data_IF_461323394676
#
_entry.id   IF_461323394676
#
_cell.length_a   1.000
_cell.length_b   1.000
_cell.length_c   1.000
_cell.angle_alpha   90.00
_cell.angle_beta   90.00
_cell.angle_gamma   90.00
#
_symmetry.space_group_name_H-M   'P 1'
#
loop_
_entity.id
_entity.type
_entity.pdbx_description
1 polymer ?
#
# COMPACT_ATOMS: atom_id res chain seq x y z
N UNK A 1 -0.73 6.10 54.38
CA UNK A 1 0.51 6.62 53.17
C UNK A 1 0.26 5.20 53.01
N UNK A 2 0.74 4.37 51.56
CA UNK A 2 1.38 4.65 50.24
C UNK A 2 0.27 5.02 49.11
N UNK A 3 0.35 6.46 48.94
CA UNK A 3 -0.50 6.84 47.05
C UNK A 3 1.09 7.21 46.27
N UNK A 4 1.31 5.72 45.62
CA UNK A 4 2.50 5.67 44.48
C UNK A 4 2.28 4.97 43.26
N UNK A 5 1.28 5.58 42.54
CA UNK A 5 1.01 5.08 41.52
C UNK A 5 1.87 5.86 40.50
N UNK A 6 3.56 4.97 40.02
CA UNK A 6 4.58 5.92 39.31
C UNK A 6 3.87 5.57 37.86
N UNK A 7 3.48 6.22 37.22
CA UNK A 7 2.86 6.22 36.21
C UNK A 7 4.51 6.41 35.13
N UNK A 8 4.28 4.77 34.56
CA UNK A 8 5.04 4.50 33.55
C UNK A 8 4.62 4.73 32.35
N UNK A 9 5.18 6.23 31.89
CA UNK A 9 4.79 6.83 30.84
C UNK A 9 5.08 6.44 29.51
N UNK A 10 6.32 5.47 29.66
CA UNK A 10 6.58 4.89 28.17
C UNK A 10 5.68 4.10 27.83
N UNK A 11 4.65 3.45 28.26
CA UNK A 11 4.09 2.38 27.32
C UNK A 11 2.33 3.07 26.83
N UNK A 12 2.35 4.55 26.68
CA UNK A 12 1.64 5.28 26.96
C UNK A 12 0.63 6.13 25.83
N UNK A 13 1.12 5.40 24.35
CA UNK A 13 1.19 6.64 23.43
C UNK A 13 0.67 5.34 22.20
N UNK A 14 -0.63 4.65 23.01
CA UNK A 14 -1.99 4.21 21.85
C UNK A 14 -2.70 4.99 21.49
N UNK A 15 -1.89 5.77 20.60
CA UNK A 15 -2.41 7.68 19.96
C UNK A 15 -3.17 7.12 18.43
N UNK A 16 -4.35 6.77 18.88
CA UNK A 16 -5.35 6.53 17.86
C UNK A 16 -4.94 5.88 16.46
N UNK A 17 -4.20 5.22 16.51
CA UNK A 17 -3.42 4.53 14.85
C UNK A 17 -4.05 4.77 14.05
N UNK A 18 -5.40 3.95 14.24
CA UNK A 18 -6.43 3.45 12.95
C UNK A 18 -6.91 4.64 12.30
N UNK A 19 -6.74 5.58 12.56
CA UNK A 19 -7.42 6.50 12.46
C UNK A 19 -6.93 7.44 11.60
N UNK A 20 -5.18 7.86 11.69
CA UNK A 20 -4.19 8.21 11.33
C UNK A 20 -4.00 7.62 9.99
N UNK A 21 -3.80 6.13 10.07
CA UNK A 21 -3.83 5.37 9.03
C UNK A 21 -5.05 4.96 7.70
N UNK A 22 -6.20 5.32 8.38
CA UNK A 22 -6.79 5.62 7.06
C UNK A 22 -6.72 6.87 6.77
N UNK A 23 -6.25 7.76 6.96
CA UNK A 23 -5.95 9.16 6.33
C UNK A 23 -4.99 9.06 5.31
N UNK A 24 -4.06 8.60 6.29
CA UNK A 24 -2.62 8.56 5.48
C UNK A 24 -2.66 7.62 4.06
N UNK A 25 -4.00 6.27 4.42
CA UNK A 25 -3.82 5.73 3.04
C UNK A 25 -4.55 6.39 1.90
N UNK A 26 -5.66 7.07 2.62
CA UNK A 26 -6.09 7.90 1.66
C UNK A 26 -5.36 9.14 0.61
N UNK A 27 -4.64 9.86 1.56
CA UNK A 27 -3.77 10.81 1.38
C UNK A 27 -2.92 10.43 0.08
N UNK A 28 -2.06 9.21 0.28
CA UNK A 28 -1.32 8.48 -0.44
C UNK A 28 -1.68 8.15 -1.64
N UNK A 29 -3.49 7.51 -1.92
CA UNK A 29 -4.25 7.21 -2.95
C UNK A 29 -4.43 8.49 -3.44
N UNK A 30 -4.79 9.38 -3.30
CA UNK A 30 -4.71 10.82 -3.78
C UNK A 30 -4.05 10.91 -4.25
N UNK A 31 -1.97 11.14 -3.93
CA UNK A 31 -0.89 11.52 -4.05
C UNK A 31 -0.94 10.49 -5.37
N UNK A 32 -1.10 9.19 -5.61
CA UNK A 32 -1.13 8.27 -6.58
C UNK A 32 -1.85 8.60 -7.64
N UNK A 33 -3.22 9.02 -7.40
CA UNK A 33 -4.21 9.83 -8.77
C UNK A 33 -3.21 11.04 -8.88
N UNK A 34 -3.16 11.66 -8.79
CA UNK A 34 -2.67 13.15 -9.00
C UNK A 34 -0.83 12.72 -9.61
N UNK A 35 -0.65 11.76 -9.54
CA UNK A 35 0.89 11.41 -10.35
C UNK A 35 0.41 10.81 -11.73
N UNK A 36 -0.60 10.04 -12.03
CA UNK A 36 -1.32 9.14 -12.74
C UNK A 36 -1.95 10.00 -13.88
N UNK A 37 -2.54 11.36 -12.64
CA UNK A 37 -2.90 12.41 -14.06
C UNK A 37 -2.08 13.44 -15.15
N UNK A 38 -1.10 13.33 -14.11
CA UNK A 38 0.10 14.32 -14.77
C UNK A 38 0.53 13.75 -15.60
N UNK A 39 0.85 11.72 -15.73
CA UNK A 39 1.35 11.22 -16.85
C UNK A 39 0.54 10.78 -17.73
N UNK A 40 -1.06 10.75 -17.82
CA UNK A 40 -1.74 10.96 -18.55
C UNK A 40 -1.62 12.51 -19.39
N UNK A 41 -1.54 13.66 -18.76
CA UNK A 41 -1.33 15.07 -19.58
C UNK A 41 -0.48 15.32 -19.85
N UNK A 42 0.67 14.61 -19.50
CA UNK A 42 1.96 14.35 -20.24
C UNK A 42 1.76 13.43 -22.04
N UNK A 43 1.80 12.28 -21.56
CA UNK A 43 0.92 11.44 -22.89
C UNK A 43 0.40 12.49 -23.82
N UNK A 44 -1.01 13.16 -22.97
CA UNK A 44 -1.71 13.73 -23.90
C UNK A 44 -0.98 15.14 -24.81
N UNK A 45 -0.71 15.49 -23.95
CA UNK A 45 0.74 16.74 -24.55
C UNK A 45 1.34 16.35 -25.55
N UNK A 46 2.70 15.21 -25.21
CA UNK A 46 3.06 14.81 -26.37
C UNK A 46 2.72 14.30 -27.59
N UNK A 47 1.18 13.41 -27.12
CA UNK A 47 0.72 13.61 -28.72
C UNK A 47 0.52 14.45 -29.46
N UNK A 48 0.04 15.76 -29.01
CA UNK A 48 -0.87 16.78 -29.64
C UNK A 48 0.54 17.72 -30.17
N UNK A 49 1.51 17.37 -29.55
CA UNK A 49 2.90 17.94 -30.49
C UNK A 49 3.61 17.04 -31.50
N UNK A 50 3.62 15.97 -31.49
CA UNK A 50 3.83 14.10 -32.29
C UNK A 50 2.70 14.80 -33.50
N UNK A 51 1.16 14.99 -33.57
CA UNK A 51 0.42 15.02 -34.42
C UNK A 51 0.93 16.49 -34.89
N UNK A 52 1.02 17.59 -34.46
CA UNK A 52 1.38 18.72 -35.04
C UNK A 52 2.98 18.74 -35.68
N UNK A 53 3.66 17.88 -35.13
CA UNK A 53 5.41 17.65 -36.15
C UNK A 53 5.17 17.10 -37.13
N UNK A 54 4.55 15.81 -37.00
CA UNK A 54 4.77 14.58 -37.81
C UNK A 54 3.57 14.98 -38.61
N UNK A 55 2.61 15.43 -38.89
CA UNK A 55 1.67 15.44 -39.68
C UNK A 55 1.52 16.80 -40.22
N UNK A 56 2.29 17.73 -40.28
CA UNK A 56 2.17 19.04 -40.53
C UNK A 56 2.31 19.00 -42.11
N UNK A 57 2.10 18.16 -43.00
CA UNK A 57 1.73 18.31 -44.61
C UNK A 57 0.50 17.89 -44.48
N UNK A 58 -0.83 17.71 -43.50
CA UNK A 58 -1.71 17.47 -43.69
C UNK A 58 -2.61 18.94 -43.51
N UNK A 59 -3.80 18.59 -44.31
CA UNK A 59 -4.84 20.10 -43.91
C UNK A 59 -4.99 20.50 -42.11
N UNK A 60 -5.32 21.96 -42.08
CA UNK A 60 -5.39 22.02 -40.58
C UNK A 60 -6.29 21.15 -39.61
N UNK A 61 -7.86 21.14 -40.56
CA UNK A 61 -8.61 20.16 -40.43
C UNK A 61 -8.58 19.03 -39.79
N UNK A 62 -8.08 18.23 -40.93
CA UNK A 62 -7.53 16.92 -40.52
C UNK A 62 -6.80 16.71 -39.39
N UNK A 63 -5.87 17.56 -39.28
CA UNK A 63 -4.88 17.69 -37.81
C UNK A 63 -5.52 17.57 -36.57
N UNK A 64 -6.64 18.53 -36.20
CA UNK A 64 -7.37 19.00 -35.45
C UNK A 64 -8.11 17.71 -35.36
N UNK A 65 -8.94 16.70 -36.03
CA UNK A 65 -9.89 16.28 -36.16
C UNK A 65 -9.36 14.73 -35.57
N UNK A 66 -7.78 14.42 -36.07
CA UNK A 66 -7.00 13.54 -35.38
C UNK A 66 -6.53 13.92 -33.77
N UNK A 67 -6.24 14.83 -33.52
CA UNK A 67 -5.80 15.03 -32.28
C UNK A 67 -7.00 14.99 -31.47
N UNK A 68 -8.13 15.65 -31.50
CA UNK A 68 -9.96 15.56 -30.74
C UNK A 68 -9.65 14.40 -30.73
N UNK A 69 -9.36 13.34 -31.41
CA UNK A 69 -9.88 11.91 -31.83
C UNK A 69 -9.02 10.98 -30.56
N UNK A 70 -7.65 11.58 -30.08
CA UNK A 70 -7.05 11.16 -28.64
C UNK A 70 -7.80 11.51 -27.32
N UNK A 71 -8.16 12.68 -27.59
CA UNK A 71 -9.26 12.94 -26.49
C UNK A 71 -10.25 12.33 -26.28
N UNK A 72 -10.99 12.00 -27.30
CA UNK A 72 -12.15 10.86 -27.26
C UNK A 72 -12.08 9.65 -26.90
N UNK A 73 -10.37 8.83 -26.48
CA UNK A 73 -9.98 7.77 -25.91
C UNK A 73 -8.87 8.18 -25.10
N UNK A 74 -9.61 9.47 -24.50
CA UNK A 74 -8.69 9.74 -23.11
C UNK A 74 -9.25 9.04 -21.99
N UNK A 75 -10.19 8.57 -21.70
CA UNK A 75 -10.83 7.27 -20.85
C UNK A 75 -10.14 6.41 -20.81
N UNK A 76 -9.44 5.79 -21.71
CA UNK A 76 -9.08 4.34 -21.66
C UNK A 76 -7.47 4.43 -22.15
N UNK A 77 -7.56 5.70 -22.47
CA UNK A 77 -5.54 6.17 -21.98
C UNK A 77 -5.93 6.18 -20.53
N UNK A 78 -6.54 7.03 -19.73
CA UNK A 78 -6.19 6.79 -18.13
C UNK A 78 -6.57 5.52 -17.81
N UNK A 79 -7.59 4.87 -18.17
CA UNK A 79 -6.99 3.00 -17.67
C UNK A 79 -6.13 2.93 -17.78
N UNK A 80 -5.60 2.60 -18.77
CA UNK A 80 -4.02 1.88 -19.33
C UNK A 80 -2.98 2.43 -17.99
N UNK A 81 -3.10 3.30 -18.21
CA UNK A 81 -1.93 4.27 -17.47
C UNK A 81 -2.33 3.94 -15.90
N UNK A 82 -3.16 4.35 -15.67
CA UNK A 82 -3.97 3.75 -14.30
C UNK A 82 -3.59 1.95 -13.42
N UNK A 83 -3.97 1.39 -14.55
CA UNK A 83 -3.42 -0.10 -14.32
C UNK A 83 -2.18 -0.23 -14.42
N UNK A 84 -1.37 0.00 -15.29
CA UNK A 84 -0.37 0.11 -15.60
C UNK A 84 0.74 0.80 -14.16
N UNK A 85 0.32 1.83 -13.77
CA UNK A 85 1.54 2.72 -12.79
C UNK A 85 1.16 1.51 -11.43
N UNK A 86 -0.15 0.92 -10.99
CA UNK A 86 -0.56 0.39 -9.81
C UNK A 86 0.20 -0.93 -9.87
N UNK A 87 -0.29 -1.24 -11.23
CA UNK A 87 0.40 -3.12 -11.08
C UNK A 87 2.08 -2.76 -11.17
N UNK A 88 2.86 -2.27 -11.81
CA UNK A 88 3.99 -1.87 -12.07
C UNK A 88 4.64 -0.88 -10.19
N UNK A 89 3.97 -0.46 -10.02
CA UNK A 89 4.32 -0.23 -8.46
C UNK A 89 4.02 -1.16 -7.56
N UNK A 90 3.17 -1.68 -7.59
CA UNK A 90 3.38 -2.85 -6.90
C UNK A 90 4.05 -4.13 -6.95
N UNK A 91 4.23 -4.57 -8.20
CA UNK A 91 5.51 -5.13 -8.20
C UNK A 91 6.72 -5.43 -8.16
N UNK A 92 7.28 -3.73 -8.95
CA UNK A 92 8.86 -3.32 -8.81
C UNK A 92 9.34 -3.00 -7.08
N UNK A 93 8.28 -2.11 -6.71
CA UNK A 93 8.18 -1.62 -5.13
C UNK A 93 7.63 -2.18 -3.84
N UNK A 94 7.52 -3.85 -4.26
CA UNK A 94 7.36 -4.40 -3.45
C UNK A 94 6.12 -4.32 -2.33
N UNK A 95 4.98 -4.32 -2.74
CA UNK A 95 3.92 -3.83 -2.45
C UNK A 95 3.43 -2.08 -2.05
N UNK A 96 4.51 -1.43 -2.26
CA UNK A 96 4.46 0.30 -2.06
C UNK A 96 4.54 0.79 -3.29
N UNK A 97 3.32 1.95 -2.92
CA UNK A 97 3.03 2.85 -4.16
C UNK A 97 3.76 4.33 -3.64
N UNK A 98 4.50 5.13 -5.11
CA UNK A 98 5.06 6.33 -4.87
C UNK A 98 4.82 7.05 -3.75
N UNK A 99 3.10 7.42 -4.32
CA UNK A 99 2.43 7.85 -2.80
C UNK A 99 2.56 7.28 -1.38
N UNK A 100 1.95 5.66 -1.52
CA UNK A 100 2.74 5.03 -0.03
C UNK A 100 4.19 4.98 0.22
N UNK A 101 4.87 5.46 -0.45
CA UNK A 101 6.18 5.46 -0.15
C UNK A 101 6.43 7.18 0.45
N UNK A 102 5.84 8.11 -0.02
CA UNK A 102 5.61 9.52 0.44
C UNK A 102 5.06 9.05 1.95
N UNK A 103 3.96 8.29 2.10
CA UNK A 103 3.29 8.17 3.52
C UNK A 103 4.04 7.03 4.67
N UNK A 104 4.99 6.67 4.03
CA UNK A 104 5.76 5.06 4.72
C UNK A 104 4.78 4.02 5.32
N UNK A 105 4.06 3.62 3.77
CA UNK A 105 2.78 2.94 4.43
C UNK A 105 3.66 1.41 3.24
N UNK A 106 3.13 0.40 3.74
CA UNK A 106 3.99 -0.47 2.67
C UNK A 106 2.78 -1.84 2.86
N UNK A 107 2.10 -2.51 2.05
CA UNK A 107 1.15 -3.79 1.33
C UNK A 107 2.17 -4.78 2.00
N UNK A 108 1.00 -5.56 2.99
CA UNK A 108 2.07 -7.13 3.29
C UNK A 108 0.94 -7.96 3.51
N UNK A 109 1.18 -9.30 3.03
CA UNK A 109 0.46 -11.11 3.04
C UNK A 109 0.22 -11.33 4.79
N UNK A 110 -0.91 -11.63 5.09
CA UNK A 110 -1.34 -12.26 6.34
C UNK A 110 0.02 -13.51 6.48
N UNK A 111 -0.17 -13.91 5.73
CA UNK A 111 0.75 -15.73 5.30
C UNK A 111 1.93 -15.82 4.91
N UNK A 112 2.86 -14.82 4.54
CA UNK A 112 3.99 -14.95 4.09
C UNK A 112 4.72 -13.23 4.39
N UNK A 113 5.41 -13.55 5.48
CA UNK A 113 7.05 -12.57 5.74
C UNK A 113 7.15 -12.18 4.73
N UNK A 114 6.93 -12.56 3.29
CA UNK A 114 8.42 -12.36 2.37
C UNK A 114 8.18 -10.78 2.13
N UNK A 115 9.15 -10.01 1.73
CA UNK A 115 8.32 -8.35 1.78
C UNK A 115 8.36 -8.27 0.61
N UNK A 116 8.33 -9.48 -0.39
CA UNK A 116 8.42 -9.26 -2.08
C UNK A 116 6.97 -9.61 -2.16
N UNK A 117 5.68 -8.64 -2.69
CA UNK A 117 4.19 -8.77 -2.82
C UNK A 117 3.92 -9.85 -4.04
N UNK A 118 3.45 -11.15 -4.38
CA UNK A 118 3.12 -11.32 -5.26
C UNK A 118 2.05 -11.24 -6.50
N UNK A 119 2.70 -11.52 -7.39
CA UNK A 119 2.00 -10.44 -9.16
C UNK A 119 0.80 -11.11 -8.76
N UNK A 120 0.37 -11.92 -8.46
CA UNK A 120 -1.29 -12.25 -8.07
C UNK A 120 -2.03 -11.19 -7.19
N UNK A 121 -0.96 -10.77 -5.98
CA UNK A 121 -1.73 -10.21 -4.98
C UNK A 121 -1.62 -8.99 -5.46
N UNK A 122 -0.52 -8.80 -6.07
CA UNK A 122 -0.63 -7.25 -7.08
C UNK A 122 -1.52 -6.89 -8.00
N UNK A 123 -2.05 -7.55 -9.04
CA UNK A 123 -3.40 -7.83 -10.09
C UNK A 123 -4.20 -7.75 -9.22
N UNK A 124 -4.82 -8.61 -8.02
CA UNK A 124 -5.95 -8.43 -7.78
C UNK A 124 -6.55 -7.28 -7.15
N UNK A 125 -5.51 -6.54 -6.12
CA UNK A 125 -5.17 -5.38 -5.75
C UNK A 125 -6.09 -3.92 -6.39
N UNK A 126 -4.68 -4.37 -8.13
CA UNK A 126 -5.14 -2.98 -8.90
C UNK A 126 -6.69 -3.42 -9.26
N UNK A 127 -7.30 -4.53 -9.86
CA UNK A 127 -8.31 -4.90 -10.28
C UNK A 127 -9.65 -4.39 -9.43
N UNK A 128 -9.10 -4.93 -7.76
CA UNK A 128 -10.39 -3.95 -6.46
C UNK A 128 -10.09 -2.84 -7.24
N UNK A 129 -9.42 -1.61 -7.23
CA UNK A 129 -9.04 -0.19 -7.47
C UNK A 129 -9.98 -0.20 -8.49
N UNK A 130 -9.80 -1.19 -9.70
CA UNK A 130 -10.06 -0.78 -11.19
C UNK A 130 -12.02 -0.62 -11.01
N UNK A 131 -12.39 -1.66 -9.82
CA UNK A 131 -14.00 -1.55 -9.78
C UNK A 131 -14.28 -0.60 -8.77
N UNK A 132 -13.71 0.22 -7.89
CA UNK A 132 -13.70 1.41 -7.73
C UNK A 132 -13.92 2.54 -8.72
N UNK A 133 -13.79 2.65 -9.55
CA UNK A 133 -13.16 3.58 -10.95
C UNK A 133 -14.96 4.17 -11.54
N UNK A 134 -15.52 3.19 -11.43
CA UNK A 134 -17.02 3.64 -11.79
C UNK A 134 -18.02 3.98 -10.90
N UNK A 135 -17.72 4.20 -9.78
CA UNK A 135 -18.22 4.75 -8.25
C UNK A 135 -17.93 6.07 -8.03
N UNK A 136 -16.81 6.64 -8.79
CA UNK A 136 -16.32 7.82 -8.73
C UNK A 136 -15.38 7.64 -7.28
N UNK A 137 -14.76 6.34 -6.95
CA UNK A 137 -14.13 6.27 -5.80
C UNK A 137 -14.87 6.44 -4.37
N UNK A 138 -16.01 6.30 -4.16
CA UNK A 138 -17.14 6.00 -3.41
C UNK A 138 -16.51 4.68 -1.98
N UNK A 139 -16.61 4.14 -3.18
CA UNK A 139 -16.26 2.60 -2.81
C UNK A 139 -14.88 2.66 -1.72
N UNK A 140 -14.40 3.40 -2.12
CA UNK A 140 -12.93 3.70 -1.21
C UNK A 140 -12.96 4.39 0.33
N UNK A 141 -14.25 4.67 0.53
CA UNK A 141 -14.73 4.95 2.29
C UNK A 141 -15.44 4.13 2.65
N UNK A 142 -15.25 2.80 2.60
CA UNK A 142 -16.03 1.95 2.66
C UNK A 142 -15.17 1.17 4.32
N UNK A 143 -13.56 1.69 4.25
CA UNK A 143 -12.95 1.18 5.62
C UNK A 143 -13.06 2.32 6.42
N UNK A 144 -13.72 3.72 6.48
CA UNK A 144 -14.22 4.67 7.41
C UNK A 144 -15.55 3.84 8.42
N UNK A 145 -16.37 3.22 7.57
CA UNK A 145 -17.74 2.64 7.84
C UNK A 145 -17.48 0.99 8.40
N UNK A 146 -16.41 0.35 7.93
CA UNK A 146 -16.06 -1.16 8.47
C UNK A 146 -15.05 -1.07 9.75
N UNK A 147 -15.70 -1.88 11.00
CA UNK A 147 -14.85 -2.01 12.07
C UNK A 147 -13.31 -2.62 11.86
N UNK A 148 -13.34 -3.68 10.65
CA UNK A 148 -12.11 -4.34 10.32
C UNK A 148 -11.03 -2.98 9.40
N UNK A 149 -11.27 -1.84 8.48
CA UNK A 149 -10.58 -0.76 8.05
C UNK A 149 -10.07 -1.45 7.09
N UNK A 150 -10.67 -2.57 6.94
CA UNK A 150 -9.91 -3.14 4.68
C UNK A 150 -10.82 -2.97 3.90
N UNK A 151 -10.19 -2.45 3.04
CA UNK A 151 -10.66 -1.98 1.55
C UNK A 151 -11.30 -2.92 0.84
N UNK A 152 -12.30 -2.72 -0.51
CA UNK A 152 -12.36 -3.81 -1.97
C UNK A 152 -10.75 -4.33 -1.59
N UNK A 153 -9.84 -2.93 -2.35
CA UNK A 153 -8.49 -4.25 -2.53
C UNK A 153 -8.09 -4.66 -1.77
N UNK A 154 -8.01 -4.55 -0.65
CA UNK A 154 -7.47 -5.26 0.57
C UNK A 154 -8.11 -6.84 0.94
N UNK A 155 -9.49 -6.80 1.03
CA UNK A 155 -10.28 -7.78 0.34
C UNK A 155 -10.11 -8.53 -0.19
N UNK A 156 -10.00 -8.27 -1.67
CA UNK A 156 -9.71 -9.14 -2.52
C UNK A 156 -8.34 -9.85 -3.06
N UNK A 157 -7.51 -9.05 -2.40
CA UNK A 157 -5.68 -9.64 -2.40
C UNK A 157 -5.55 -10.11 -1.17
N UNK A 158 -6.39 -9.84 -0.30
CA UNK A 158 -6.42 -10.79 1.09
C UNK A 158 -4.94 -10.16 2.34
N UNK A 159 -4.61 -8.88 1.78
CA UNK A 159 -3.24 -8.14 2.14
C UNK A 159 -4.07 -6.77 3.10
N UNK A 160 -3.06 -6.70 3.84
CA UNK A 160 -3.08 -5.31 5.02
C UNK A 160 -2.21 -4.34 4.72
N UNK A 161 -2.51 -3.13 5.26
CA UNK A 161 -1.19 -1.93 4.91
C UNK A 161 -1.30 -1.83 6.25
N UNK A 162 0.49 -1.83 6.71
CA UNK A 162 0.93 -1.07 7.93
C UNK A 162 1.96 -0.38 7.46
N UNK A 163 1.99 0.63 8.85
CA UNK A 163 3.03 1.47 8.74
C UNK A 163 4.02 1.43 8.56
N UNK A 164 5.58 1.58 8.48
CA UNK A 164 7.09 1.40 8.98
C UNK A 164 7.39 1.11 10.52
N UNK A 165 6.46 1.94 11.17
CA UNK A 165 6.95 2.04 12.28
C UNK A 165 5.98 0.12 13.10
N UNK A 166 5.22 0.22 12.37
CA UNK A 166 4.80 -1.52 12.88
C UNK A 166 5.34 -2.23 12.44
N UNK A 167 5.95 -2.25 11.13
CA UNK A 167 6.65 -2.94 10.40
C UNK A 167 8.19 -3.38 11.23
N UNK A 168 8.84 -1.99 11.87
CA UNK A 168 10.32 -2.61 12.36
C UNK A 168 9.74 -3.19 14.06
N UNK A 169 8.41 -2.81 14.58
CA UNK A 169 7.88 -2.71 15.98
C UNK A 169 7.70 -4.71 15.44
N UNK A 170 7.50 -5.05 15.08
CA UNK A 170 6.86 -6.69 14.28
C UNK A 170 8.38 -7.36 13.90
N UNK A 171 9.16 -6.79 13.58
CA UNK A 171 10.14 -7.44 12.55
C UNK A 171 11.59 -7.39 14.33
N UNK A 172 11.49 -6.39 15.00
CA UNK A 172 12.27 -5.98 16.78
C UNK A 172 11.75 -7.37 17.46
N UNK A 173 10.61 -7.29 17.45
CA UNK A 173 9.96 -8.81 18.11
C UNK A 173 10.07 -10.46 17.69
N UNK A 174 9.96 -10.35 16.53
CA UNK A 174 10.25 -11.56 16.02
C UNK A 174 11.65 -11.89 15.96
N UNK A 175 12.53 -11.21 16.33
CA UNK A 175 13.96 -11.25 16.06
C UNK A 175 14.43 -11.05 17.93
N UNK A 176 13.45 -10.85 19.02
CA UNK A 176 13.47 -11.36 20.09
C UNK A 176 12.86 -12.87 20.15
N UNK A 177 11.98 -13.42 19.78
CA UNK A 177 11.66 -14.29 19.46
C UNK A 177 12.13 -15.34 18.82
N UNK A 178 13.11 -14.97 18.35
CA UNK A 178 13.77 -16.38 17.81
C UNK A 178 15.58 -16.35 18.18
N UNK A 179 15.61 -15.40 19.67
CA UNK A 179 16.58 -15.72 20.36
C UNK A 179 16.67 -17.36 21.21
N UNK A 180 17.32 -18.03 21.12
CA UNK A 180 17.19 -18.84 21.66
C UNK A 180 17.78 -18.25 22.84
N UNK A 181 17.38 -18.54 23.96
CA UNK A 181 17.02 -18.33 25.56
C UNK A 181 18.28 -19.07 26.10
N UNK A 182 19.10 -18.21 25.98
CA UNK A 182 20.55 -18.93 26.38
C UNK A 182 20.18 -18.76 28.09
N UNK A 183 20.10 -19.76 28.87
CA UNK A 183 19.59 -19.29 30.17
C UNK A 183 21.12 -18.77 30.67
N UNK A 184 20.79 -17.54 31.44
CA UNK A 184 22.19 -16.80 31.80
C UNK A 184 23.04 -17.73 32.91
N UNK A 185 21.89 -18.26 33.54
CA UNK A 185 22.26 -19.65 34.50
C UNK A 185 21.76 -21.09 34.00
N UNK A 186 22.47 -21.78 33.59
CA UNK A 186 22.43 -23.18 33.28
C UNK A 186 22.40 -24.15 34.15
N UNK A 187 22.60 -23.54 35.52
CA UNK A 187 22.66 -24.44 36.67
C UNK A 187 21.58 -24.35 37.31
N UNK A 188 20.41 -23.46 36.86
CA UNK A 188 19.39 -23.21 37.95
C UNK A 188 18.20 -24.08 37.54
N UNK A 189 17.60 -25.15 38.90
CA UNK A 189 17.02 -26.00 38.21
C UNK A 189 15.54 -25.35 37.80
N UNK A 190 14.72 -24.16 38.01
CA UNK A 190 14.04 -24.09 37.09
C UNK A 190 14.17 -24.03 35.85
N UNK A 191 15.56 -23.56 35.46
CA UNK A 191 15.28 -24.03 34.02
C UNK A 191 15.39 -25.13 33.47
N UNK A 192 15.68 -26.29 34.29
CA UNK A 192 15.60 -27.50 34.28
C UNK A 192 14.08 -27.96 33.99
N UNK A 193 13.35 -27.60 34.32
CA UNK A 193 11.84 -27.57 33.99
C UNK A 193 11.30 -27.69 32.63
N UNK A 194 11.75 -26.39 32.38
CA UNK A 194 11.35 -25.26 31.59
C UNK A 194 11.87 -26.40 30.35
N UNK A 195 12.71 -26.84 29.57
CA UNK A 195 13.24 -27.35 28.74
C UNK A 195 12.93 -29.27 28.98
N UNK A 196 12.54 -29.72 30.22
CA UNK A 196 11.82 -30.84 30.20
C UNK A 196 10.65 -31.13 29.82
N UNK A 197 9.56 -29.64 30.18
CA UNK A 197 8.06 -30.15 29.50
C UNK A 197 7.88 -29.46 27.52
N UNK A 198 9.21 -29.11 27.37
CA UNK A 198 9.07 -28.86 25.74
C UNK A 198 9.68 -30.18 24.87
N UNK A 199 9.54 -31.23 25.52
CA UNK A 199 10.07 -32.33 24.93
C UNK A 199 8.82 -33.21 24.65
N UNK A 200 7.68 -32.95 25.17
CA UNK A 200 6.78 -34.03 25.69
C UNK A 200 5.50 -33.26 24.90
N UNK A 201 5.63 -32.12 24.18
CA UNK A 201 4.31 -31.85 23.06
C UNK A 201 4.78 -31.97 21.74
#
# INVERSE_FOLDING_TARGET
>A
MWKNKNNVTHLSSFKNTRKSLLKDRLYAFTMDLFLISIINKAIMFTYVNFVKAFFYQLPLVTRENVADKLSAVNLLNFLVVFCGYFLLSYYLSEGKTPGKIIFNLKVQCPHTHSDQLSLKTSVLRTLGYFITIPTGFTLLLIPYFRRDAKGIPDWLSDSFVMNADEEYLIESLEDTGSAKVTPLFPEDPVAKKISKDRKVS
#
